data_IF_570580499444
#
_entry.id   IF_570580499444
#
_cell.length_a   1.000
_cell.length_b   1.000
_cell.length_c   1.000
_cell.angle_alpha   90.00
_cell.angle_beta   90.00
_cell.angle_gamma   90.00
#
_symmetry.space_group_name_H-M   'P 1'
#
loop_
_entity.id
_entity.type
_entity.pdbx_description
1 polymer ?
#
# COMPACT_ATOMS: atom_id res chain seq x y z
N UNK A 1 -6.09 -12.66 -8.17
CA UNK A 1 -4.30 -11.69 -7.40
C UNK A 1 -3.56 -12.35 -8.28
N UNK A 2 -2.56 -11.57 -8.86
CA UNK A 2 -0.74 -11.59 -8.96
C UNK A 2 0.01 -11.32 -7.94
N UNK A 3 1.14 -11.84 -7.98
CA UNK A 3 1.98 -11.78 -7.41
C UNK A 3 3.16 -11.75 -8.21
N UNK A 4 4.31 -10.39 -8.16
CA UNK A 4 5.48 -10.68 -9.24
C UNK A 4 6.61 -10.20 -7.96
N UNK A 5 7.69 -10.57 -8.08
CA UNK A 5 8.87 -10.16 -7.43
C UNK A 5 9.74 -9.63 -8.88
N UNK A 6 10.52 -8.24 -8.64
CA UNK A 6 11.56 -7.66 -9.68
C UNK A 6 12.28 -6.87 -8.91
N UNK A 7 13.81 -7.34 -8.76
CA UNK A 7 14.75 -6.75 -8.61
C UNK A 7 14.25 -6.80 -6.54
N UNK A 8 14.35 -5.31 -6.25
CA UNK A 8 13.84 -5.25 -4.89
C UNK A 8 12.75 -4.66 -4.80
N UNK A 9 11.75 -5.18 -5.76
CA UNK A 9 10.13 -4.93 -5.51
C UNK A 9 9.01 -5.99 -5.38
N UNK A 10 7.97 -6.13 -4.77
CA UNK A 10 7.35 -6.97 -4.51
C UNK A 10 5.93 -6.52 -4.54
N UNK A 11 5.78 -7.28 -5.91
CA UNK A 11 4.46 -6.42 -6.42
C UNK A 11 2.82 -6.98 -6.12
N UNK A 12 2.13 -6.90 -5.18
CA UNK A 12 0.91 -7.48 -5.51
C UNK A 12 -0.54 -6.86 -6.03
N UNK A 13 -0.32 -7.11 -7.18
CA UNK A 13 -2.01 -6.49 -7.84
C UNK A 13 -3.03 -7.48 -8.05
N UNK A 14 -4.14 -6.67 -7.41
CA UNK A 14 -5.51 -6.64 -7.25
C UNK A 14 -6.60 -6.50 -8.33
N UNK A 15 -6.85 -8.03 -9.01
CA UNK A 15 -7.22 -7.66 -10.08
C UNK A 15 -9.12 -7.80 -9.84
N UNK A 16 -9.39 -8.68 -8.51
CA UNK A 16 -10.57 -8.17 -8.52
C UNK A 16 -10.43 -9.42 -7.11
N UNK A 17 -11.86 -9.05 -6.01
CA UNK A 17 -11.93 -9.59 -4.41
C UNK A 17 -13.57 -10.18 -4.57
N UNK A 18 -13.41 -11.45 -4.75
CA UNK A 18 -14.89 -11.93 -5.16
C UNK A 18 -15.46 -11.95 -3.48
N UNK A 19 -15.69 -11.29 -2.31
CA UNK A 19 -15.92 -11.38 -1.29
C UNK A 19 -16.45 -9.97 -0.76
N UNK A 20 -17.80 -9.95 -0.34
CA UNK A 20 -17.95 -9.04 1.02
C UNK A 20 -16.81 -8.82 2.53
N UNK A 21 -16.28 -8.40 1.93
CA UNK A 21 -15.43 -8.17 3.87
C UNK A 21 -16.12 -7.05 4.13
N UNK A 22 -16.11 -7.71 5.97
CA UNK A 22 -16.64 -7.48 6.84
C UNK A 22 -16.24 -5.73 7.47
N UNK A 23 -16.60 -4.74 7.82
CA UNK A 23 -16.39 -3.10 8.09
C UNK A 23 -15.01 -3.50 9.21
N UNK A 24 -13.72 -3.27 8.55
CA UNK A 24 -12.75 -3.50 8.94
C UNK A 24 -12.26 -2.31 9.42
N UNK A 25 -11.69 -1.69 10.61
CA UNK A 25 -11.02 -0.36 11.16
C UNK A 25 -10.69 0.12 10.22
N UNK A 26 -11.13 1.59 10.24
CA UNK A 26 -11.00 2.74 9.31
C UNK A 26 -8.97 2.61 8.49
N UNK A 27 -9.27 3.24 7.25
CA UNK A 27 -7.44 2.85 6.63
C UNK A 27 -6.83 3.58 6.93
N UNK A 28 -6.66 4.72 8.09
CA UNK A 28 -5.72 5.11 8.22
C UNK A 28 -4.97 4.53 9.82
N UNK A 29 -6.05 3.63 10.34
CA UNK A 29 -5.23 2.99 11.68
C UNK A 29 -4.84 2.03 10.76
N UNK A 30 -5.22 1.29 9.84
CA UNK A 30 -4.16 0.22 8.84
C UNK A 30 -2.88 0.52 8.74
N UNK A 31 -3.11 2.11 8.18
CA UNK A 31 -1.89 2.60 7.57
C UNK A 31 -0.62 3.18 8.64
N UNK A 32 -1.17 3.42 9.61
CA UNK A 32 -0.42 3.46 11.05
C UNK A 32 0.20 1.88 11.68
N UNK A 33 -0.08 1.29 11.26
CA UNK A 33 0.09 -0.31 11.52
C UNK A 33 0.95 -0.73 10.76
N UNK A 34 0.83 -0.62 9.31
CA UNK A 34 1.71 -0.73 8.20
C UNK A 34 3.01 0.05 8.38
N UNK A 35 3.50 1.22 9.46
CA UNK A 35 4.63 2.24 9.47
C UNK A 35 5.65 1.31 9.71
N UNK A 36 5.63 0.90 10.85
CA UNK A 36 6.62 -0.61 11.50
C UNK A 36 7.16 -1.36 10.29
N UNK A 37 6.15 -1.96 9.62
CA UNK A 37 6.65 -2.55 8.33
C UNK A 37 7.32 -2.37 7.15
N UNK A 38 7.01 -1.07 6.70
CA UNK A 38 7.39 -0.14 5.70
C UNK A 38 8.78 0.10 6.38
N UNK A 39 9.09 0.67 7.41
CA UNK A 39 10.35 1.18 7.55
C UNK A 39 11.24 -0.09 7.60
N UNK A 40 10.90 -1.23 8.14
CA UNK A 40 11.57 -2.39 8.07
C UNK A 40 11.76 -2.82 6.67
N UNK A 41 11.00 -2.52 5.61
CA UNK A 41 10.97 -2.89 4.09
C UNK A 41 11.45 -2.19 3.42
N UNK A 42 12.03 -0.55 4.06
CA UNK A 42 12.83 0.55 3.85
C UNK A 42 14.58 -0.04 4.29
N UNK A 43 14.62 -0.30 5.16
CA UNK A 43 16.35 -0.84 6.17
C UNK A 43 16.39 -1.98 4.82
N UNK A 44 15.78 -2.67 4.54
CA UNK A 44 16.05 -3.93 3.91
C UNK A 44 16.15 -3.84 2.15
N UNK A 45 15.92 -2.20 1.86
CA UNK A 45 16.61 -2.05 0.44
C UNK A 45 15.13 -2.58 -0.31
N UNK A 46 13.93 -2.98 0.34
CA UNK A 46 12.71 -3.49 -0.28
C UNK A 46 11.99 -2.69 -0.21
N UNK A 47 10.97 -2.91 -1.98
CA UNK A 47 10.12 -1.67 -2.07
C UNK A 47 8.53 -2.59 -2.23
N UNK A 48 8.05 -2.64 -1.11
CA UNK A 48 6.25 -3.16 -1.20
C UNK A 48 5.14 -2.26 -2.48
N UNK A 49 4.78 -2.95 -3.08
CA UNK A 49 4.06 -2.18 -4.00
C UNK A 49 2.62 -2.65 -4.00
N UNK A 50 1.47 -2.25 -3.70
CA UNK A 50 0.17 -2.79 -4.48
C UNK A 50 -0.64 -2.37 -5.34
N UNK A 51 -1.70 -2.55 -6.60
CA UNK A 51 -1.69 -2.50 -7.49
C UNK A 51 -3.31 -2.65 -7.22
N UNK A 52 -3.71 -1.68 -8.13
CA UNK A 52 -5.33 -2.04 -8.92
C UNK A 52 -4.96 -1.86 -10.05
N UNK A 53 -5.66 -3.27 -10.57
CA UNK A 53 -5.62 -3.88 -12.08
C UNK A 53 -4.87 -3.32 -13.18
N UNK A 54 -2.84 -3.62 -12.27
CA UNK A 54 -1.97 -3.08 -12.69
C UNK A 54 -1.50 -1.59 -12.66
N UNK A 55 -2.60 -0.55 -11.94
CA UNK A 55 -1.90 0.23 -11.54
C UNK A 55 -1.30 0.96 -10.03
N UNK A 56 -0.98 1.59 -10.01
CA UNK A 56 0.03 1.45 -8.35
C UNK A 56 -0.88 1.98 -7.42
N UNK A 57 -1.40 2.03 -6.38
CA UNK A 57 -1.75 2.07 -5.03
C UNK A 57 -1.63 2.68 -3.95
N UNK A 58 -0.68 2.19 -3.69
CA UNK A 58 0.30 2.15 -2.76
C UNK A 58 2.09 1.59 -2.61
N UNK A 59 2.57 2.19 -2.46
CA UNK A 59 4.09 1.92 -2.13
C UNK A 59 4.56 1.94 -0.76
N UNK A 60 4.72 0.94 -0.11
CA UNK A 60 5.82 0.76 1.24
C UNK A 60 7.21 0.16 1.75
N UNK A 61 8.30 1.33 1.79
CA UNK A 61 9.53 0.80 2.08
C UNK A 61 10.15 2.16 0.69
N UNK A 62 11.27 1.45 0.15
CA UNK A 62 12.16 2.09 0.16
C UNK A 62 11.75 3.02 -0.89
N UNK A 63 11.52 3.10 -2.07
CA UNK A 63 10.88 4.21 -3.06
C UNK A 63 9.84 4.46 -2.87
N UNK A 64 8.98 4.73 -1.88
CA UNK A 64 8.21 4.99 -1.20
C UNK A 64 8.45 6.68 -1.40
N UNK A 65 7.85 7.52 -1.98
CA UNK A 65 7.20 9.34 -2.28
C UNK A 65 5.93 9.91 -1.34
N UNK A 66 6.89 10.45 -0.18
CA UNK A 66 5.53 10.57 0.62
C UNK A 66 4.43 11.61 0.52
N UNK A 67 4.61 12.52 -0.62
CA UNK A 67 3.89 13.60 -1.58
C UNK A 67 2.59 13.77 -0.40
N UNK A 68 1.77 12.75 -0.44
CA UNK A 68 0.57 12.75 0.48
C UNK A 68 0.25 12.00 1.26
N UNK A 69 1.40 10.68 1.73
CA UNK A 69 1.54 10.00 2.55
C UNK A 69 1.78 10.15 3.96
N UNK A 70 2.96 11.57 4.10
CA UNK A 70 3.10 12.03 5.05
C UNK A 70 1.73 13.24 6.00
N UNK A 71 1.22 13.52 5.32
CA UNK A 71 -0.12 14.13 6.04
C UNK A 71 -1.00 13.21 6.42
N UNK A 72 -1.67 12.39 6.36
CA UNK A 72 -1.85 11.23 6.57
C UNK A 72 -1.82 10.47 7.22
N UNK A 73 -0.85 9.73 7.15
CA UNK A 73 0.14 8.35 7.54
C UNK A 73 1.28 8.97 8.54
N UNK A 74 2.00 9.93 8.78
CA UNK A 74 3.13 10.95 9.54
C UNK A 74 4.08 9.83 9.30
N UNK A 75 4.27 9.34 8.51
CA UNK A 75 5.16 8.47 7.32
C UNK A 75 6.41 8.83 6.32
N UNK A 76 7.37 8.65 6.28
CA UNK A 76 7.80 8.80 5.03
C UNK A 76 8.38 7.48 4.41
N UNK A 77 7.87 6.61 5.00
CA UNK A 77 8.10 5.40 3.91
C UNK A 77 7.07 4.47 3.15
N UNK A 78 5.83 5.32 3.65
CA UNK A 78 4.40 5.32 2.98
C UNK A 78 4.24 5.69 1.56
N UNK A 79 3.76 5.70 0.82
CA UNK A 79 3.36 6.21 -0.67
C UNK A 79 1.89 6.15 -0.82
N UNK A 80 1.03 6.74 -0.33
CA UNK A 80 -0.66 6.72 -1.40
C UNK A 80 -0.63 7.53 -2.54
N UNK A 81 -0.20 6.80 -4.01
CA UNK A 81 -0.70 7.28 -5.26
C UNK A 81 -1.68 8.08 -5.44
N UNK A 82 -2.61 7.26 -5.24
CA UNK A 82 -4.01 7.63 -5.37
C UNK A 82 -5.12 7.22 -4.32
N UNK A 83 -5.56 8.22 -3.79
CA UNK A 83 -6.58 8.42 -2.73
C UNK A 83 -7.57 7.93 -2.70
N UNK A 84 -8.37 8.00 -3.79
CA UNK A 84 -9.57 7.84 -4.37
C UNK A 84 -9.86 6.11 -5.11
N UNK A 85 -8.30 5.40 -5.76
CA UNK A 85 -8.31 4.37 -5.69
C UNK A 85 -8.12 3.59 -4.35
N UNK A 86 -7.48 3.63 -3.65
CA UNK A 86 -7.34 3.49 -2.37
C UNK A 86 -8.30 3.79 -1.55
N UNK A 87 -9.26 4.50 -1.44
CA UNK A 87 -10.66 4.34 -1.23
C UNK A 87 -11.70 3.51 -1.67
N UNK A 88 -11.28 3.12 -3.43
CA UNK A 88 -11.87 1.63 -3.84
C UNK A 88 -11.47 0.85 -2.82
N UNK A 89 -9.96 0.81 -3.17
CA UNK A 89 -9.86 -0.98 -2.25
C UNK A 89 -10.07 -1.27 -0.97
N UNK A 90 -10.34 0.10 -0.14
CA UNK A 90 -10.50 -0.09 1.09
C UNK A 90 -12.03 -0.43 1.38
N UNK A 91 -12.82 -0.10 -0.19
CA UNK A 91 -14.57 -0.37 -0.30
C UNK A 91 -14.28 -2.00 -0.82
N UNK A 92 -13.51 -2.61 -1.34
CA UNK A 92 -13.13 -3.83 -1.86
C UNK A 92 -12.49 -4.76 -0.07
N UNK A 93 -12.13 -4.13 0.83
CA UNK A 93 -11.30 -4.62 1.40
C UNK A 93 -12.22 -4.71 2.94
#
# INVERSE_FOLDING_TARGET
>A
MNFKSIGNRRILDIIDIPIKLDKKPGLIKQLTEAKSLAKDLSKKNITFEIQLKGAPVMKLGKEAKPKLAKIVTLSSDIEITDLKKLKKLSDLI
#
